data_IF_893933083854
#
_entry.id   IF_893933083854
#
_cell.length_a   1.000
_cell.length_b   1.000
_cell.length_c   1.000
_cell.angle_alpha   90.00
_cell.angle_beta   90.00
_cell.angle_gamma   90.00
#
_symmetry.space_group_name_H-M   'P 1'
#
loop_
_entity.id
_entity.type
_entity.pdbx_description
1 polymer ?
#
# COMPACT_ATOMS: atom_id res chain seq x y z
N UNK A 1 -22.73 -2.30 -7.31
CA UNK A 1 -22.76 -2.29 -8.57
C UNK A 1 -21.29 -2.30 -8.57
N UNK A 2 -20.97 -3.00 -9.75
CA UNK A 2 -19.53 -3.59 -9.64
C UNK A 2 -18.51 -2.58 -10.07
N UNK A 3 -17.57 -2.32 -9.49
CA UNK A 3 -16.64 -1.54 -9.59
C UNK A 3 -15.57 -1.78 -10.85
N UNK A 4 -15.73 -1.12 -11.88
CA UNK A 4 -14.66 -1.36 -13.30
C UNK A 4 -13.16 -0.29 -12.74
N UNK A 5 -12.39 -1.42 -12.48
CA UNK A 5 -11.04 -1.26 -12.63
C UNK A 5 -10.28 -1.63 -14.14
N UNK A 6 -9.74 -0.71 -14.12
CA UNK A 6 -8.02 -0.30 -15.19
C UNK A 6 -7.24 -0.61 -14.71
N UNK A 7 -6.18 -1.19 -15.22
CA UNK A 7 -5.32 -1.86 -14.90
C UNK A 7 -4.39 -1.51 -15.93
N UNK A 8 -3.47 -0.33 -15.53
CA UNK A 8 -2.51 -0.02 -16.87
C UNK A 8 -0.75 -0.16 -16.16
N UNK A 9 -0.15 -1.40 -16.93
CA UNK A 9 0.73 -1.97 -16.77
C UNK A 9 1.55 -2.60 -17.76
N UNK A 10 2.86 -2.17 -18.21
CA UNK A 10 3.22 -2.68 -19.83
C UNK A 10 4.02 -4.04 -19.82
N UNK A 11 3.79 -4.93 -18.97
CA UNK A 11 4.25 -5.82 -18.71
C UNK A 11 3.29 -7.05 -18.26
N UNK A 12 2.72 -7.82 -19.65
CA UNK A 12 1.86 -8.79 -19.89
C UNK A 12 1.24 -10.07 -18.24
N UNK A 13 2.72 -10.27 -18.22
CA UNK A 13 3.22 -11.26 -17.46
C UNK A 13 2.30 -10.71 -15.49
N UNK A 14 2.56 -9.32 -15.35
CA UNK A 14 2.07 -8.55 -14.13
C UNK A 14 0.23 -8.72 -14.25
N UNK A 15 -0.02 -7.99 -15.37
CA UNK A 15 -1.43 -8.37 -16.23
C UNK A 15 -2.28 -9.70 -15.68
N UNK A 16 -1.25 -10.52 -16.51
CA UNK A 16 -2.08 -11.91 -16.31
C UNK A 16 -2.04 -12.21 -15.02
N UNK A 17 -1.09 -12.42 -14.08
CA UNK A 17 -1.11 -12.18 -12.60
C UNK A 17 -2.39 -11.63 -11.70
N UNK A 18 -2.15 -10.58 -12.09
CA UNK A 18 -3.55 -9.60 -11.61
C UNK A 18 -5.27 -9.86 -12.21
N UNK A 19 -5.03 -10.20 -13.33
CA UNK A 19 -6.25 -10.67 -14.01
C UNK A 19 -6.71 -12.07 -12.95
N UNK A 20 -5.59 -13.26 -12.66
CA UNK A 20 -5.87 -14.56 -12.40
C UNK A 20 -6.19 -14.24 -10.88
N UNK A 21 -5.83 -13.04 -10.03
CA UNK A 21 -5.94 -12.48 -8.29
C UNK A 21 -7.29 -12.37 -8.57
N UNK A 22 -7.82 -11.50 -9.20
CA UNK A 22 -9.39 -10.62 -9.87
C UNK A 22 -10.08 -11.68 -10.03
N UNK A 23 -10.08 -13.36 -10.64
CA UNK A 23 -10.80 -14.04 -11.04
C UNK A 23 -12.17 -14.59 -10.29
N UNK A 24 -12.80 -14.12 -10.64
CA UNK A 24 -14.43 -14.51 -9.47
C UNK A 24 -14.92 -13.85 -8.54
N UNK A 25 -14.16 -12.66 -8.75
CA UNK A 25 -14.55 -11.25 -7.34
C UNK A 25 -15.73 -10.77 -8.59
N UNK A 26 -16.74 -10.68 -7.38
CA UNK A 26 -18.10 -10.23 -7.85
C UNK A 26 -18.32 -8.94 -7.86
N UNK A 27 -17.21 -8.07 -6.86
CA UNK A 27 -17.29 -6.43 -7.08
C UNK A 27 -16.69 -5.72 -8.36
N UNK A 28 -15.25 -6.29 -9.00
CA UNK A 28 -14.66 -5.76 -9.70
C UNK A 28 -15.67 -6.29 -11.38
N UNK A 29 -15.45 -5.48 -12.22
CA UNK A 29 -15.39 -5.55 -13.59
C UNK A 29 -14.23 -5.04 -14.45
N UNK A 30 -13.40 -6.24 -14.49
CA UNK A 30 -11.99 -5.87 -14.85
C UNK A 30 -11.92 -5.40 -16.35
N UNK A 31 -11.74 -4.02 -16.88
CA UNK A 31 -11.50 -3.80 -17.84
C UNK A 31 -10.30 -3.97 -18.97
N UNK A 32 -10.80 -4.29 -20.02
CA UNK A 32 -9.61 -4.29 -21.29
C UNK A 32 -8.42 -3.52 -20.37
N UNK A 33 -6.66 -4.09 -20.35
CA UNK A 33 -5.77 -3.37 -19.59
C UNK A 33 -5.52 -2.35 -20.79
N UNK A 34 -4.57 -1.54 -19.91
CA UNK A 34 -3.90 -0.62 -20.68
C UNK A 34 -2.18 -0.86 -21.04
N UNK A 35 -1.51 -0.87 -21.99
CA UNK A 35 -0.62 -1.34 -22.06
C UNK A 35 0.54 0.00 -22.14
N UNK A 36 0.42 1.13 -22.87
CA UNK A 36 0.81 2.34 -23.10
C UNK A 36 0.23 3.29 -22.27
N UNK A 37 1.18 3.86 -21.36
CA UNK A 37 0.83 5.12 -20.30
C UNK A 37 -0.10 6.60 -21.56
N UNK A 38 0.48 6.76 -22.64
CA UNK A 38 0.37 7.87 -23.22
C UNK A 38 -1.36 7.92 -23.99
N UNK A 39 -1.64 6.89 -23.42
CA UNK A 39 -3.28 6.59 -23.94
C UNK A 39 -4.13 6.89 -23.12
N UNK A 40 -3.71 6.83 -21.91
CA UNK A 40 -4.53 6.48 -20.85
C UNK A 40 -5.57 7.68 -20.36
N UNK A 41 -5.48 8.67 -20.48
CA UNK A 41 -5.89 10.07 -20.21
C UNK A 41 -7.64 9.91 -21.66
N UNK A 42 -7.39 9.46 -22.76
CA UNK A 42 -8.72 9.32 -23.12
C UNK A 42 -9.23 7.79 -23.26
N UNK A 43 -8.15 6.63 -22.55
CA UNK A 43 -8.72 5.50 -22.26
C UNK A 43 -9.43 5.58 -21.11
N UNK A 44 -9.31 6.51 -19.82
CA UNK A 44 -9.72 6.98 -18.74
C UNK A 44 -11.32 7.47 -18.85
N UNK A 45 -11.30 8.28 -20.31
CA UNK A 45 -12.19 9.32 -20.24
C UNK A 45 -13.66 8.49 -21.45
N UNK A 46 -12.90 7.09 -22.01
CA UNK A 46 -13.79 6.45 -23.05
C UNK A 46 -14.59 5.19 -22.25
N UNK A 47 -13.38 4.65 -20.99
CA UNK A 47 -14.10 3.45 -20.00
C UNK A 47 -14.44 3.87 -19.06
N UNK A 48 -14.41 5.17 -18.48
CA UNK A 48 -14.34 5.39 -17.26
C UNK A 48 -14.90 4.90 -15.76
N UNK A 49 -13.19 4.03 -15.31
CA UNK A 49 -12.93 3.73 -14.97
C UNK A 49 -13.49 3.57 -13.41
N UNK A 50 -13.58 3.11 -12.16
CA UNK A 50 -13.91 3.36 -10.88
C UNK A 50 -12.42 3.26 -10.06
N UNK A 51 -12.14 2.83 -10.81
CA UNK A 51 -10.55 2.56 -9.65
C UNK A 51 -9.37 2.40 -11.24
N UNK A 52 -7.97 2.99 -11.38
CA UNK A 52 -6.84 2.40 -11.72
C UNK A 52 -5.91 2.03 -11.03
N UNK A 53 -5.47 0.71 -11.64
CA UNK A 53 -4.43 0.44 -10.67
C UNK A 53 -3.21 0.62 -11.73
N UNK A 54 -2.35 1.20 -11.29
CA UNK A 54 -0.99 2.14 -12.40
C UNK A 54 0.22 1.82 -11.55
N UNK A 55 1.40 1.33 -12.46
CA UNK A 55 2.81 1.67 -11.73
C UNK A 55 3.12 3.23 -11.79
N UNK A 56 3.33 3.37 -10.57
CA UNK A 56 3.60 5.07 -9.97
C UNK A 56 4.89 5.42 -11.08
N UNK A 57 5.50 4.41 -11.83
CA UNK A 57 6.82 4.57 -12.18
C UNK A 57 6.95 5.25 -13.81
N UNK A 58 5.16 5.22 -14.21
CA UNK A 58 4.98 5.30 -15.73
C UNK A 58 5.03 7.01 -16.13
N UNK A 59 5.49 7.41 -17.36
CA UNK A 59 5.74 8.92 -17.55
C UNK A 59 4.46 9.43 -17.16
N UNK A 60 3.22 9.48 -16.33
CA UNK A 60 2.03 10.00 -16.48
C UNK A 60 1.69 11.24 -15.84
N UNK A 61 0.97 12.49 -15.70
CA UNK A 61 0.25 13.69 -15.23
C UNK A 61 -0.66 13.05 -13.97
N UNK A 62 -0.61 12.61 -13.14
CA UNK A 62 -1.36 11.95 -12.65
C UNK A 62 -2.45 13.14 -11.88
N UNK A 63 -1.91 14.28 -11.67
CA UNK A 63 -2.95 14.87 -11.43
C UNK A 63 -4.50 15.70 -12.35
N UNK A 64 -3.62 15.61 -13.57
CA UNK A 64 -5.12 15.38 -14.66
C UNK A 64 -5.95 14.17 -14.69
N UNK A 65 -5.59 13.15 -14.09
CA UNK A 65 -6.32 12.17 -14.09
C UNK A 65 -7.66 12.00 -13.09
N UNK A 66 -7.11 13.11 -12.14
CA UNK A 66 -8.13 13.26 -10.73
C UNK A 66 -9.26 14.09 -11.26
N UNK A 67 -9.29 15.18 -11.81
CA UNK A 67 -9.29 16.45 -11.81
C UNK A 67 -10.78 16.75 -12.64
N UNK A 68 -11.34 15.39 -13.25
CA UNK A 68 -12.93 15.35 -13.55
C UNK A 68 -13.78 14.36 -13.45
N UNK A 69 -13.51 13.14 -12.89
CA UNK A 69 -13.97 11.82 -12.04
C UNK A 69 -13.82 11.56 -11.21
N UNK A 70 -14.62 10.66 -9.75
CA UNK A 70 -14.80 10.24 -8.99
C UNK A 70 -13.56 8.73 -9.07
N UNK A 71 -12.39 8.90 -9.49
CA UNK A 71 -11.82 7.48 -9.67
C UNK A 71 -10.82 7.93 -8.78
N UNK A 72 -10.52 6.44 -8.37
CA UNK A 72 -9.93 6.06 -7.25
C UNK A 72 -8.18 5.46 -8.14
N UNK A 73 -6.93 6.71 -8.12
CA UNK A 73 -5.89 5.60 -8.24
C UNK A 73 -5.30 4.95 -7.28
N UNK A 74 -5.22 3.87 -7.58
CA UNK A 74 -4.04 2.68 -7.05
C UNK A 74 -2.75 2.47 -7.41
N UNK A 75 -1.74 2.69 -6.60
CA UNK A 75 -0.46 2.55 -7.24
C UNK A 75 -0.23 0.95 -7.26
N UNK A 76 0.20 -0.05 -7.98
CA UNK A 76 1.23 -0.86 -8.43
C UNK A 76 2.40 -0.94 -8.23
N UNK A 77 2.76 -1.72 -6.64
CA UNK A 77 4.29 -1.32 -6.60
C UNK A 77 5.10 -2.93 -6.37
N UNK A 78 6.18 -2.66 -7.64
CA UNK A 78 6.81 -4.05 -7.22
C UNK A 78 8.24 -3.77 -7.36
N UNK A 79 8.72 -2.43 -7.50
CA UNK A 79 10.29 -1.84 -6.99
C UNK A 79 10.17 -0.84 -6.10
N UNK A 80 11.51 -0.09 -6.01
CA UNK A 80 11.27 0.91 -5.31
C UNK A 80 10.96 1.80 -5.94
N UNK A 81 10.07 3.08 -4.98
CA UNK A 81 9.21 3.95 -5.24
C UNK A 81 9.60 5.04 -4.30
N UNK A 82 9.95 6.26 -4.99
CA UNK A 82 9.98 7.34 -3.71
C UNK A 82 8.60 7.89 -3.37
N UNK A 83 8.42 8.12 -1.76
CA UNK A 83 7.41 8.59 -1.19
C UNK A 83 6.05 9.61 -2.06
N UNK A 84 7.39 10.41 -2.57
CA UNK A 84 6.67 11.67 -3.35
C UNK A 84 6.01 11.43 -4.33
N UNK A 85 6.53 10.13 -4.91
CA UNK A 85 5.96 10.09 -6.56
C UNK A 85 4.17 8.91 -5.95
N UNK A 86 4.14 8.53 -4.71
CA UNK A 86 3.18 8.06 -4.16
C UNK A 86 1.63 8.60 -3.19
N UNK A 87 2.04 10.17 -3.13
CA UNK A 87 1.53 11.15 -3.04
C UNK A 87 0.02 11.67 -3.77
N UNK A 88 0.49 11.40 -4.90
CA UNK A 88 -0.94 11.07 -5.95
C UNK A 88 -1.98 9.82 -5.77
N UNK A 89 -1.63 9.05 -5.19
CA UNK A 89 -2.37 8.01 -4.80
C UNK A 89 -3.89 7.65 -3.92
N UNK A 90 -4.67 7.19 -3.82
CA UNK A 90 -5.29 6.84 -2.91
C UNK A 90 -5.19 5.58 -2.03
N UNK A 91 -4.41 4.87 -2.88
CA UNK A 91 -4.10 2.96 -2.29
C UNK A 91 -2.83 2.79 -3.36
N UNK A 92 -2.30 1.52 -2.37
CA UNK A 92 -0.76 1.16 -2.65
C UNK A 92 -1.20 -0.26 -2.41
N UNK A 93 -0.86 -1.22 -3.91
CA UNK A 93 -0.76 -2.40 -3.92
C UNK A 93 0.32 -2.68 -4.00
N UNK A 94 1.36 -3.46 -3.05
CA UNK A 94 2.28 -4.61 -3.38
C UNK A 94 2.39 -5.42 -4.14
N UNK A 95 3.35 -5.68 -4.70
CA UNK A 95 3.06 -6.80 -5.68
C UNK A 95 3.38 -8.58 -4.92
N UNK A 96 3.95 -8.03 -3.87
CA UNK A 96 3.95 -9.45 -2.59
C UNK A 96 3.18 -9.59 -1.89
N UNK A 97 1.68 -8.82 -1.83
CA UNK A 97 1.11 -8.92 -0.95
C UNK A 97 0.25 -9.88 -1.34
N UNK A 98 -0.60 -10.46 -0.25
CA UNK A 98 -1.50 -11.84 -0.09
C UNK A 98 -2.60 -11.03 -1.14
N UNK A 99 -3.20 -12.44 -1.87
CA UNK A 99 -4.23 -11.86 -2.88
C UNK A 99 -5.60 -11.41 -1.87
N UNK A 100 -5.55 -11.69 -0.39
CA UNK A 100 -6.99 -10.98 -0.07
C UNK A 100 -6.72 -9.36 0.62
N UNK A 101 -5.44 -9.08 0.87
CA UNK A 101 -4.80 -7.33 0.93
C UNK A 101 -4.85 -7.10 -0.61
N UNK A 102 -4.77 -7.09 -1.52
CA UNK A 102 -4.61 -7.01 -2.78
C UNK A 102 -6.02 -6.81 -3.14
N UNK A 103 -6.84 -7.06 -2.72
CA UNK A 103 -8.42 -7.45 -2.94
C UNK A 103 -9.20 -6.29 -2.36
N UNK A 104 -8.84 -6.28 -0.78
CA UNK A 104 -9.14 -5.34 0.32
C UNK A 104 -8.69 -3.87 -0.11
N UNK A 105 -7.37 -4.16 -0.22
CA UNK A 105 -7.31 -2.73 -0.69
C UNK A 105 -7.87 -2.25 -1.74
N UNK A 106 -8.27 -2.96 -3.09
CA UNK A 106 -8.53 -2.21 -3.94
C UNK A 106 -10.31 -2.27 -3.94
N UNK A 107 -10.97 -3.21 -2.29
CA UNK A 107 -12.31 -2.43 -2.30
C UNK A 107 -12.51 -1.32 -1.69
N UNK A 108 -11.28 -0.79 -0.75
CA UNK A 108 -11.58 0.36 0.21
C UNK A 108 -11.03 1.92 -0.51
N UNK A 109 -10.54 1.48 -2.16
CA UNK A 109 -10.29 2.66 -2.46
C UNK A 109 -11.55 3.49 -3.09
N UNK A 110 -11.30 4.27 -2.46
CA UNK A 110 -12.43 5.26 -2.45
C UNK A 110 -11.52 6.79 -3.02
N UNK A 111 -11.95 7.65 -4.27
CA UNK A 111 -11.33 8.74 -5.03
C UNK A 111 -10.91 10.01 -3.65
N UNK A 112 -10.53 10.13 -3.19
CA UNK A 112 -10.08 11.70 -2.67
C UNK A 112 -9.89 11.62 -0.88
N UNK A 113 -9.94 10.39 -0.83
CA UNK A 113 -9.25 9.85 0.12
C UNK A 113 -7.81 9.75 0.05
N UNK A 114 -6.56 10.88 -0.26
CA UNK A 114 -5.26 11.04 -0.37
C UNK A 114 -4.81 10.58 1.14
N UNK A 115 -4.88 9.63 1.38
CA UNK A 115 -4.32 8.94 2.91
C UNK A 115 -3.45 8.05 2.39
N UNK A 116 -2.91 8.02 1.03
CA UNK A 116 -2.66 6.67 0.12
C UNK A 116 -0.85 6.76 0.84
N UNK A 117 -0.28 7.82 0.93
CA UNK A 117 0.93 7.66 1.97
C UNK A 117 0.36 6.84 2.83
N UNK A 118 -0.31 6.78 3.41
CA UNK A 118 -0.64 6.46 4.96
C UNK A 118 -0.46 4.72 5.35
N UNK A 119 -1.63 4.18 4.30
CA UNK A 119 -2.37 3.05 4.16
C UNK A 119 -1.09 1.51 3.76
N UNK A 120 0.00 1.69 3.23
CA UNK A 120 0.50 0.18 2.79
C UNK A 120 2.69 0.57 3.36
N UNK A 121 2.96 1.19 3.76
CA UNK A 121 3.76 2.03 3.84
C UNK A 121 4.30 2.51 5.33
N UNK A 122 3.19 3.32 5.63
CA UNK A 122 2.96 3.89 7.17
C UNK A 122 2.90 2.73 8.01
N UNK A 123 3.38 2.61 9.22
CA UNK A 123 2.93 1.59 10.16
C UNK A 123 1.67 2.41 11.12
N UNK A 124 0.77 1.45 11.00
CA UNK A 124 -0.63 1.60 11.72
C UNK A 124 -0.04 2.33 13.18
N UNK A 125 -1.32 2.57 13.85
CA UNK A 125 -0.89 2.76 15.50
C UNK A 125 -0.27 1.81 16.14
N UNK A 126 -1.05 0.50 16.01
CA UNK A 126 -0.75 -0.71 16.44
C UNK A 126 1.19 -0.99 16.05
N UNK A 127 0.65 -1.35 15.03
CA UNK A 127 2.63 -1.14 14.38
C UNK A 127 3.61 -0.74 15.10
N UNK A 128 3.08 1.28 15.15
CA UNK A 128 3.86 2.22 15.83
C UNK A 128 4.08 1.66 17.46
N UNK A 129 3.00 1.45 17.70
CA UNK A 129 3.14 0.98 19.08
C UNK A 129 3.58 -0.03 19.47
N UNK A 130 4.00 -1.14 18.61
CA UNK A 130 4.93 -2.72 18.85
C UNK A 130 6.14 -1.93 18.49
N UNK A 131 6.71 -1.07 17.58
CA UNK A 131 7.73 -0.69 17.14
C UNK A 131 8.24 0.08 18.42
N UNK A 132 7.56 1.02 19.16
CA UNK A 132 8.31 2.02 20.17
C UNK A 132 8.72 1.00 21.18
N UNK A 133 8.08 -0.21 21.71
CA UNK A 133 8.11 -0.92 22.64
C UNK A 133 9.45 -1.98 22.36
N UNK A 134 9.76 -2.43 20.74
CA UNK A 134 10.67 -2.98 19.94
C UNK A 134 11.73 -1.98 20.44
N UNK A 135 11.90 -0.97 20.11
CA UNK A 135 12.93 0.06 20.24
C UNK A 135 13.31 0.04 21.94
N UNK A 136 12.55 0.18 23.08
CA UNK A 136 12.80 0.01 24.13
C UNK A 136 13.48 -1.16 24.50
N UNK A 137 13.53 -2.42 23.49
CA UNK A 137 14.74 -3.40 23.82
C UNK A 137 13.51 -4.46 24.82
N UNK A 138 11.68 -4.32 24.29
CA UNK A 138 10.76 -5.19 25.13
C UNK A 138 11.28 -6.79 24.23
N UNK A 139 11.20 -7.54 24.80
CA UNK A 139 10.47 -8.95 24.06
C UNK A 139 9.33 -9.05 23.62
N UNK A 140 9.18 -9.85 22.38
CA UNK A 140 7.56 -9.95 22.13
C UNK A 140 6.85 -10.56 23.43
N UNK A 141 7.24 -10.80 24.59
CA UNK A 141 5.62 -11.62 25.81
C UNK A 141 5.79 -9.83 25.76
N UNK A 142 7.26 -9.35 26.71
CA UNK A 142 6.47 -8.43 27.30
C UNK A 142 5.89 -7.31 26.40
N UNK A 143 6.12 -7.15 25.20
CA UNK A 143 5.28 -6.28 25.03
C UNK A 143 3.35 -6.76 23.87
N UNK A 144 3.46 -7.91 24.34
CA UNK A 144 2.15 -8.60 24.19
C UNK A 144 1.37 -7.99 25.49
N UNK A 145 1.98 -8.45 26.93
CA UNK A 145 1.33 -8.47 27.99
C UNK A 145 1.39 -6.58 28.47
N UNK A 146 1.85 -5.62 27.54
CA UNK A 146 1.94 -4.30 27.70
C UNK A 146 1.27 -3.72 26.88
N UNK A 147 0.56 -4.36 25.66
CA UNK A 147 -0.31 -3.86 24.64
C UNK A 147 -1.78 -4.66 24.77
N UNK A 148 -1.41 -6.01 25.45
CA UNK A 148 -2.88 -6.40 26.14
C UNK A 148 -3.35 -7.40 25.03
N UNK A 149 -2.24 -8.04 24.15
CA UNK A 149 -2.52 -8.97 22.56
C UNK A 149 -1.60 -10.26 22.68
N UNK A 150 -2.05 -11.16 21.64
CA UNK A 150 -1.67 -12.43 21.97
C UNK A 150 0.34 -12.04 21.33
N UNK A 151 1.41 -13.22 21.99
CA UNK A 151 2.45 -13.37 21.11
C UNK A 151 2.47 -13.34 19.57
N UNK A 152 1.27 -14.22 19.52
CA UNK A 152 1.58 -14.20 17.79
C UNK A 152 0.98 -12.93 16.88
N UNK A 153 0.45 -12.14 17.96
CA UNK A 153 -0.17 -10.82 17.13
C UNK A 153 1.31 -9.90 17.36
N UNK A 154 1.75 -10.07 18.37
CA UNK A 154 3.10 -8.99 18.14
C UNK A 154 3.95 -9.23 17.18
N UNK A 155 4.02 -11.34 16.75
CA UNK A 155 5.15 -11.78 15.86
C UNK A 155 4.27 -11.40 14.48
N UNK A 156 3.07 -11.32 13.89
CA UNK A 156 2.28 -10.82 12.82
C UNK A 156 3.00 -8.75 12.67
N UNK A 157 2.96 -8.41 13.85
CA UNK A 157 2.93 -6.80 13.32
C UNK A 157 4.32 -6.75 13.16
N UNK A 158 5.68 -7.07 14.22
CA UNK A 158 7.23 -7.00 13.26
C UNK A 158 7.08 -7.65 12.35
N UNK A 159 6.86 -8.73 11.67
CA UNK A 159 6.60 -9.18 10.38
C UNK A 159 5.95 -7.92 9.23
N UNK A 160 4.78 -7.42 10.00
CA UNK A 160 4.25 -6.12 9.06
C UNK A 160 5.28 -4.38 9.14
N UNK A 161 5.99 -4.18 10.05
CA UNK A 161 6.87 -3.21 10.28
C UNK A 161 7.69 -3.63 9.00
N UNK A 162 8.60 -4.77 9.57
CA UNK A 162 9.67 -5.21 8.74
C UNK A 162 9.43 -5.47 7.56
N UNK A 163 8.18 -5.49 6.83
CA UNK A 163 7.44 -5.25 4.99
C UNK A 163 7.33 -3.74 4.87
N UNK A 164 6.77 -3.54 5.80
CA UNK A 164 6.69 -1.61 5.61
C UNK A 164 8.07 -0.61 5.84
N UNK A 165 9.08 -1.37 6.19
CA UNK A 165 9.92 0.01 6.40
C UNK A 165 11.09 -1.04 5.58
N UNK A 166 10.55 -2.02 4.93
CA UNK A 166 12.13 -2.43 4.60
C UNK A 166 13.56 -2.75 5.44
N UNK A 167 13.08 -2.83 7.12
CA UNK A 167 14.17 -2.85 7.69
C UNK A 167 13.99 -4.58 8.77
N UNK A 168 15.00 -5.49 8.75
CA UNK A 168 14.92 -6.38 9.37
C UNK A 168 15.68 -6.61 10.50
N UNK A 169 16.97 -5.98 10.86
CA UNK A 169 17.61 -5.40 12.27
C UNK A 169 16.59 -5.00 13.21
N UNK A 170 16.81 -5.13 14.37
CA UNK A 170 15.98 -4.23 15.95
C UNK A 170 16.58 -2.90 16.14
N UNK A 171 18.37 -2.60 15.58
CA UNK A 171 18.48 -1.87 15.39
C UNK A 171 18.77 -0.89 14.96
N UNK A 172 18.46 -1.17 13.73
CA UNK A 172 17.95 -0.72 12.02
C UNK A 172 16.27 0.31 12.33
N UNK A 173 15.51 -0.84 13.18
CA UNK A 173 14.47 -0.35 13.43
C UNK A 173 14.25 0.98 14.25
N UNK A 174 15.19 1.01 15.84
CA UNK A 174 15.56 1.18 16.51
C UNK A 174 15.99 3.15 16.09
N UNK A 175 16.90 2.88 15.18
CA UNK A 175 17.32 3.89 14.60
C UNK A 175 15.84 4.75 13.81
N UNK A 176 15.18 3.84 13.21
CA UNK A 176 14.17 3.96 12.03
C UNK A 176 12.90 5.06 13.17
N UNK A 177 12.63 4.31 14.25
CA UNK A 177 11.70 4.94 15.57
C UNK A 177 12.57 6.33 15.63
N UNK A 178 13.52 6.39 16.38
CA UNK A 178 13.97 8.07 16.14
C UNK A 178 14.09 8.77 15.32
N UNK A 179 14.25 8.62 13.65
CA UNK A 179 14.36 9.61 13.24
C UNK A 179 13.07 10.14 12.73
N UNK A 180 12.13 9.18 13.36
CA UNK A 180 10.53 9.71 13.15
C UNK A 180 9.91 9.97 13.84
N UNK A 181 10.64 10.59 14.79
CA UNK A 181 10.33 10.81 16.17
C UNK A 181 9.21 9.93 17.04
N UNK A 182 9.76 8.95 16.89
CA UNK A 182 8.61 8.10 18.09
C UNK A 182 9.43 7.98 19.10
N UNK A 183 10.24 7.84 19.21
CA UNK A 183 11.16 7.59 20.51
C UNK A 183 11.78 8.67 20.58
N UNK A 184 12.46 9.31 21.76
CA UNK A 184 13.29 9.92 22.34
C UNK A 184 14.81 9.83 22.66
N UNK A 185 15.96 9.76 22.77
CA UNK A 185 17.11 9.09 23.06
C UNK A 185 16.75 8.67 24.82
N UNK A 186 16.53 9.39 25.65
CA UNK A 186 16.02 9.47 27.16
C UNK A 186 14.91 8.20 27.09
N UNK A 187 14.57 7.74 26.20
CA UNK A 187 13.50 6.18 26.15
C UNK A 187 14.37 4.82 25.68
N UNK A 188 15.53 5.30 25.74
CA UNK A 188 16.88 3.98 25.53
C UNK A 188 17.60 3.45 26.96
N UNK A 189 16.96 4.87 27.53
CA UNK A 189 18.22 4.34 29.12
C UNK A 189 17.23 3.25 30.07
#
# INVERSE_FOLDING_TARGET
>A
MKQRLLIVEPSELIIEGLKSILEGQIRFKVLEPEMNADQLAKRVLASRPDIVLINPTLPVDFAKLQGEHHLALVALVYQYVEREALKNFDAVVDIRDSRAVIIETLAQASPGEADAGKGSYELTKRETAVLVQLAQGKTNKEIADALNVSVHTVISHRKNITHKTGIKSVAGLTVYAMLNNLIDESSLL
#
